data_IF_205871789909
#
_entry.id   IF_205871789909
#
_cell.length_a   1.000
_cell.length_b   1.000
_cell.length_c   1.000
_cell.angle_alpha   90.00
_cell.angle_beta   90.00
_cell.angle_gamma   90.00
#
_symmetry.space_group_name_H-M   'P 1'
#
loop_
_entity.id
_entity.type
_entity.pdbx_description
1 polymer ?
#
# COMPACT_ATOMS: atom_id res chain seq x y z
N UNK A 1 31.25 -18.23 4.92
CA UNK A 1 30.49 -16.70 4.10
C UNK A 1 29.87 -17.07 2.98
N UNK A 2 30.57 -17.90 2.27
CA UNK A 2 29.69 -17.51 0.44
C UNK A 2 28.14 -18.38 0.45
N UNK A 3 28.49 -19.51 1.33
CA UNK A 3 27.01 -20.42 1.15
C UNK A 3 25.88 -19.27 2.63
N UNK A 4 26.01 -18.82 3.31
CA UNK A 4 25.31 -17.82 4.31
C UNK A 4 24.79 -16.65 2.90
N UNK A 5 25.74 -16.06 2.36
CA UNK A 5 25.05 -15.06 1.68
C UNK A 5 24.17 -15.31 0.97
N UNK A 6 23.92 -16.49 0.06
CA UNK A 6 23.56 -17.33 -1.05
C UNK A 6 21.48 -17.59 -0.05
N UNK A 7 22.14 -18.10 0.66
CA UNK A 7 20.97 -17.89 1.55
C UNK A 7 20.02 -16.76 1.96
N UNK A 8 20.76 -15.79 2.37
CA UNK A 8 20.52 -14.31 2.81
C UNK A 8 20.07 -13.91 1.33
N UNK A 9 20.52 -14.03 0.61
CA UNK A 9 20.23 -13.59 -0.96
C UNK A 9 18.69 -14.41 -1.06
N UNK A 10 19.17 -15.19 -1.38
CA UNK A 10 17.69 -16.06 -1.62
C UNK A 10 16.48 -15.89 -0.88
N UNK A 11 16.17 -16.01 0.36
CA UNK A 11 15.72 -15.39 0.97
C UNK A 11 15.23 -13.48 1.04
N UNK A 12 15.64 -12.63 0.46
CA UNK A 12 15.51 -11.14 0.16
C UNK A 12 14.49 -11.09 -0.67
N UNK A 13 13.62 -11.85 -1.29
CA UNK A 13 12.39 -11.39 -1.61
C UNK A 13 11.10 -11.88 -1.11
N UNK A 14 11.66 -12.39 -0.03
CA UNK A 14 10.35 -12.75 0.83
C UNK A 14 10.49 -11.70 1.60
N UNK A 15 11.65 -11.57 2.20
CA UNK A 15 11.55 -10.74 3.05
C UNK A 15 11.43 -9.05 2.77
N UNK A 16 11.64 -8.90 1.66
CA UNK A 16 11.15 -7.81 0.95
C UNK A 16 9.75 -7.91 0.78
N UNK A 17 8.81 -9.02 0.54
CA UNK A 17 7.46 -9.29 0.34
C UNK A 17 6.72 -8.37 1.50
N UNK A 18 7.21 -8.77 3.05
CA UNK A 18 6.28 -8.11 3.90
C UNK A 18 6.69 -6.59 4.22
N UNK A 19 7.48 -6.18 3.34
CA UNK A 19 7.43 -4.63 3.53
C UNK A 19 6.80 -3.74 1.95
N UNK A 20 6.60 -4.67 1.35
CA UNK A 20 6.07 -4.02 0.28
C UNK A 20 4.46 -3.32 0.61
N UNK A 21 4.10 -2.66 -0.42
CA UNK A 21 2.70 -2.08 -0.73
C UNK A 21 2.03 -2.99 -1.04
N UNK A 22 0.47 -3.05 -0.54
CA UNK A 22 -0.81 -4.10 -1.13
C UNK A 22 -1.64 -3.50 -2.57
N UNK A 23 -2.07 -4.61 -3.08
CA UNK A 23 -2.62 -4.30 -4.13
C UNK A 23 -3.64 -3.18 -3.71
N UNK A 24 -4.25 -3.44 -2.74
CA UNK A 24 -5.36 -2.11 -2.26
C UNK A 24 -4.88 -1.17 -1.89
N UNK A 25 -4.28 -1.04 -1.05
CA UNK A 25 -3.23 0.32 -0.92
C UNK A 25 -3.07 1.02 -2.44
N UNK A 26 -2.92 0.18 -3.28
CA UNK A 26 -2.17 0.89 -4.65
C UNK A 26 -2.91 1.08 -5.48
N UNK A 27 -3.69 0.58 -5.46
CA UNK A 27 -5.70 0.47 -6.22
C UNK A 27 -6.29 1.93 -5.88
N UNK A 28 -6.69 2.29 -4.39
CA UNK A 28 -7.48 3.01 -4.19
C UNK A 28 -6.49 4.51 -3.97
N UNK A 29 -5.06 4.18 -3.93
CA UNK A 29 -4.13 5.81 -4.63
C UNK A 29 -4.41 6.10 -6.02
N UNK A 30 -4.03 4.73 -6.67
CA UNK A 30 -4.50 5.19 -8.04
C UNK A 30 -5.89 5.38 -8.55
N UNK A 31 -7.21 5.49 -7.81
CA UNK A 31 -7.91 6.25 -8.38
C UNK A 31 -8.17 7.73 -8.27
N UNK A 32 -7.13 8.31 -7.23
CA UNK A 32 -7.35 9.60 -6.99
C UNK A 32 -5.81 9.91 -7.37
N UNK A 33 -4.27 9.65 -7.90
CA UNK A 33 -3.38 9.99 -8.04
C UNK A 33 -2.37 8.97 -9.42
N UNK A 34 -3.27 8.33 -10.10
CA UNK A 34 -2.64 7.03 -11.03
C UNK A 34 -1.05 7.39 -11.38
N UNK A 35 -0.62 8.55 -12.09
CA UNK A 35 1.02 8.58 -12.12
C UNK A 35 1.78 8.24 -11.08
N UNK A 36 1.43 8.91 -9.60
CA UNK A 36 2.06 8.42 -8.37
C UNK A 36 2.02 7.04 -8.58
N UNK A 37 0.95 6.66 -8.18
CA UNK A 37 0.62 5.27 -8.09
C UNK A 37 1.53 4.04 -9.06
N UNK A 38 1.82 4.43 -10.22
CA UNK A 38 2.57 3.85 -11.11
C UNK A 38 3.96 4.04 -10.89
N UNK A 39 4.58 5.10 -10.49
CA UNK A 39 5.97 5.42 -10.04
C UNK A 39 6.45 4.96 -8.90
N UNK A 40 5.21 4.74 -7.82
CA UNK A 40 5.53 4.07 -6.90
C UNK A 40 5.75 2.58 -6.60
N UNK A 41 4.85 1.98 -7.84
CA UNK A 41 4.73 0.58 -8.29
C UNK A 41 5.96 0.34 -9.07
N UNK A 42 7.07 1.04 -9.68
CA UNK A 42 8.28 0.25 -10.38
C UNK A 42 9.04 0.63 -9.14
N UNK A 43 8.85 1.53 -7.87
CA UNK A 43 9.88 1.81 -7.45
C UNK A 43 9.51 1.43 -5.68
N UNK A 44 8.45 -0.22 -5.88
CA UNK A 44 9.11 -1.17 -4.70
C UNK A 44 9.10 -2.34 -5.29
N UNK A 45 10.51 -3.13 -4.51
CA UNK A 45 10.93 -4.31 -5.70
C UNK A 45 10.10 -5.65 -4.85
N UNK A 46 8.51 -5.11 -4.10
CA UNK A 46 8.58 -6.57 -3.42
C UNK A 46 6.62 -6.38 -3.75
N UNK A 47 5.72 -7.24 -3.95
CA UNK A 47 3.97 -7.17 -3.45
C UNK A 47 4.47 -7.52 -1.71
N UNK A 48 3.44 -7.45 -1.00
CA UNK A 48 3.11 -7.95 -0.03
C UNK A 48 2.35 -9.49 -0.09
N UNK A 49 2.67 -10.34 -0.02
CA UNK A 49 1.36 -11.42 -0.30
C UNK A 49 0.57 -11.23 0.97
N UNK A 50 -0.65 -10.95 0.14
CA UNK A 50 -2.10 -11.00 0.79
C UNK A 50 -2.49 -12.45 0.23
N UNK A 51 -3.36 -12.91 1.32
CA UNK A 51 -3.91 -13.88 1.75
C UNK A 51 -4.57 -14.52 0.75
N UNK A 52 -3.83 -15.58 -0.11
CA UNK A 52 -4.35 -16.67 -1.21
C UNK A 52 -5.97 -16.92 -1.54
N UNK A 53 -6.66 -16.87 -0.63
CA UNK A 53 -7.95 -17.14 -0.53
C UNK A 53 -9.03 -16.31 -0.05
N UNK A 54 -8.45 -15.01 -0.23
CA UNK A 54 -9.55 -14.23 -0.16
C UNK A 54 -9.50 -12.82 -0.64
N UNK A 55 -10.31 -12.46 -1.31
CA UNK A 55 -10.66 -11.08 -2.14
C UNK A 55 -10.91 -9.97 -0.66
N UNK A 56 -9.53 -9.30 -0.60
CA UNK A 56 -9.74 -8.24 0.28
C UNK A 56 -10.55 -7.04 -0.39
N UNK A 57 -11.63 -6.91 -0.29
CA UNK A 57 -12.21 -5.49 -0.38
C UNK A 57 -11.09 -4.08 -0.59
N UNK A 58 -10.85 -3.49 -1.29
CA UNK A 58 -10.38 -2.54 -1.24
C UNK A 58 -10.34 -1.60 -0.15
N UNK A 59 -11.96 -1.09 0.14
CA UNK A 59 -12.39 -0.56 0.57
C UNK A 59 -11.73 -1.08 2.53
N UNK A 60 -12.30 -2.01 2.44
CA UNK A 60 -12.43 -2.86 3.75
C UNK A 60 -11.13 -3.18 4.47
N UNK A 61 -9.84 -2.91 3.85
CA UNK A 61 -8.75 -3.23 4.42
C UNK A 61 -8.37 -1.53 4.81
N UNK A 62 -8.78 -0.90 4.41
CA UNK A 62 -8.74 0.43 4.74
C UNK A 62 -9.24 1.01 6.21
N UNK A 63 -10.29 -0.03 6.31
CA UNK A 63 -11.35 0.37 7.47
C UNK A 63 -10.98 -0.32 8.44
N UNK A 64 -10.09 -1.61 8.60
CA UNK A 64 -9.37 -2.74 9.53
C UNK A 64 -7.92 -1.47 10.06
N UNK A 65 -6.97 -0.89 9.01
CA UNK A 65 -5.64 -0.59 9.65
C UNK A 65 -5.61 0.92 9.97
N UNK A 66 -6.95 1.29 10.13
CA UNK A 66 -7.34 2.63 10.64
C UNK A 66 -6.74 3.00 11.75
N UNK A 67 -6.10 2.22 12.78
CA UNK A 67 -5.39 2.61 14.27
C UNK A 67 -4.12 2.80 13.70
N UNK A 68 -3.53 3.15 12.25
CA UNK A 68 -1.72 2.78 12.57
C UNK A 68 -1.75 4.91 12.65
N UNK A 69 -2.68 5.65 12.42
CA UNK A 69 -2.38 7.05 12.31
C UNK A 69 -2.14 7.62 13.19
N UNK A 70 -1.41 6.99 14.67
CA UNK A 70 -1.04 7.68 15.41
C UNK A 70 0.86 8.78 15.15
N UNK A 71 1.39 7.86 14.39
CA UNK A 71 3.11 8.27 13.78
C UNK A 71 2.75 8.91 12.79
N UNK A 72 1.10 8.76 12.35
CA UNK A 72 1.20 9.86 10.88
C UNK A 72 0.68 11.51 11.33
N UNK A 73 -0.05 11.24 12.18
CA UNK A 73 -0.53 12.78 13.03
C UNK A 73 0.74 13.67 13.28
N UNK A 74 1.69 12.78 13.78
CA UNK A 74 3.05 13.61 14.27
C UNK A 74 3.59 14.32 12.51
N UNK A 75 3.42 13.61 11.56
CA UNK A 75 3.84 14.42 10.23
C UNK A 75 2.97 15.12 9.14
N UNK A 76 1.85 15.51 9.75
CA UNK A 76 0.21 16.09 9.82
C UNK A 76 1.09 17.80 9.31
N UNK A 77 2.30 18.22 9.22
CA UNK A 77 3.05 19.47 8.57
C UNK A 77 2.35 19.67 7.17
N UNK A 78 1.69 18.77 6.44
CA UNK A 78 0.73 19.28 5.19
C UNK A 78 -0.63 19.83 5.13
N UNK A 79 -1.21 20.29 6.00
CA UNK A 79 -2.32 21.31 6.60
C UNK A 79 -2.42 22.34 5.99
N UNK A 80 -0.99 23.36 5.25
CA UNK A 80 -0.93 24.59 4.63
C UNK A 80 -1.08 24.46 3.32
N UNK A 81 -2.47 25.05 2.75
CA UNK A 81 -2.40 24.78 1.03
C UNK A 81 -1.40 25.95 0.64
N UNK A 82 -0.46 26.39 0.98
CA UNK A 82 0.68 27.18 0.66
C UNK A 82 2.13 26.19 -0.06
N UNK A 83 1.94 24.60 1.10
CA UNK A 83 2.84 24.29 0.69
C UNK A 83 2.66 22.70 -0.16
N UNK A 84 1.23 22.79 -0.63
CA UNK A 84 0.88 21.51 -1.02
C UNK A 84 1.63 20.90 -2.10
N UNK A 85 2.05 21.97 -3.29
CA UNK A 85 2.53 22.12 -4.25
C UNK A 85 4.50 21.87 -3.83
N UNK A 86 4.65 21.70 -2.82
CA UNK A 86 6.01 21.44 -2.36
C UNK A 86 5.65 19.93 -2.00
N UNK A 87 5.36 19.62 -1.52
CA UNK A 87 5.07 18.20 -1.03
C UNK A 87 4.95 17.29 -2.17
N UNK A 88 3.99 17.62 -2.51
CA UNK A 88 3.60 16.66 -4.26
C UNK A 88 5.39 17.06 -4.69
N UNK A 89 5.83 18.00 -5.40
CA UNK A 89 7.35 17.74 -5.62
C UNK A 89 8.22 16.95 -5.20
N UNK A 90 8.16 17.03 -3.62
CA UNK A 90 9.05 16.19 -3.58
C UNK A 90 8.70 14.55 -3.03
N UNK A 91 7.35 14.61 -3.15
CA UNK A 91 6.91 13.05 -3.49
C UNK A 91 7.57 12.39 -4.36
N UNK A 92 7.13 13.31 -5.79
CA UNK A 92 7.24 12.55 -7.18
C UNK A 92 8.95 12.76 -6.96
N UNK A 93 9.50 13.41 -6.62
CA UNK A 93 11.28 13.07 -6.89
C UNK A 93 11.56 12.33 -5.69
N UNK A 94 11.22 11.86 -4.04
CA UNK A 94 11.57 10.77 -3.89
C UNK A 94 11.21 9.53 -4.34
N UNK A 95 9.94 9.30 -5.25
CA UNK A 95 9.30 7.55 -5.77
C UNK A 95 10.85 7.78 -7.12
N UNK A 96 10.82 8.94 -7.70
CA UNK A 96 11.66 8.94 -8.81
C UNK A 96 13.23 8.12 -8.26
N UNK A 97 13.79 9.25 -7.10
CA UNK A 97 14.86 8.47 -6.55
C UNK A 97 14.70 6.71 -6.15
N UNK A 98 13.38 6.68 -5.41
CA UNK A 98 13.28 5.12 -5.22
C UNK A 98 13.69 3.97 -6.40
N UNK A 99 13.00 4.89 -7.16
CA UNK A 99 12.98 3.43 -8.57
C UNK A 99 14.52 3.91 -9.46
N UNK A 100 15.24 5.15 -9.33
CA UNK A 100 16.83 4.88 -9.41
C UNK A 100 17.67 4.15 -8.79
N UNK A 101 17.57 4.01 -7.10
CA UNK A 101 17.79 3.43 -6.36
C UNK A 101 18.03 1.83 -6.68
N UNK A 102 16.52 1.15 -7.35
CA UNK A 102 16.41 -0.07 -7.13
C UNK A 102 17.16 -0.34 -8.66
N UNK A 103 16.98 0.45 -9.81
CA UNK A 103 17.79 0.28 -10.96
C UNK A 103 19.20 0.00 -10.49
N UNK A 104 19.82 0.96 -9.73
CA UNK A 104 21.15 1.50 -9.94
C UNK A 104 21.56 0.37 -8.71
N UNK A 105 21.04 -0.32 -7.85
CA UNK A 105 20.82 -1.66 -7.01
C UNK A 105 21.36 -2.97 -7.59
N UNK A 106 20.10 -3.00 -8.91
CA UNK A 106 20.23 -4.41 -9.45
C UNK A 106 21.01 -4.51 -10.65
N UNK A 107 21.52 -3.46 -11.29
CA UNK A 107 22.92 -3.40 -11.66
C UNK A 107 24.20 -3.62 -11.11
N UNK A 108 24.35 -2.89 -9.67
CA UNK A 108 25.77 -2.98 -9.25
C UNK A 108 25.38 -4.36 -8.50
N UNK A 109 24.72 -5.11 -7.94
CA UNK A 109 24.43 -6.64 -8.07
C UNK A 109 24.78 -7.84 -8.88
N UNK A 110 24.90 -7.06 -10.10
CA UNK A 110 25.02 -8.09 -11.31
C UNK A 110 26.53 -7.61 -12.18
N UNK A 111 26.80 -6.64 -11.83
CA UNK A 111 28.03 -6.67 -12.17
C UNK A 111 29.17 -7.12 -10.61
N UNK A 112 28.59 -7.56 -10.05
CA UNK A 112 29.29 -8.11 -8.69
C UNK A 112 29.06 -9.47 -8.65
N UNK A 113 28.42 -9.90 -9.17
CA UNK A 113 27.99 -11.55 -9.34
C UNK A 113 27.88 -11.96 -10.99
N UNK A 114 28.05 -13.60 -10.90
CA UNK A 114 28.26 -14.52 -11.91
C UNK A 114 26.89 -15.33 -11.67
N UNK A 115 25.38 -15.26 -12.49
CA UNK A 115 24.76 -16.26 -12.88
C UNK A 115 24.73 -17.42 -12.82
N UNK A 116 24.35 -18.47 -12.43
CA UNK A 116 24.70 -20.09 -12.66
C UNK A 116 23.98 -20.26 -13.97
N UNK A 117 22.89 -19.64 -14.30
CA UNK A 117 21.80 -19.81 -15.69
C UNK A 117 22.53 -18.96 -16.60
N UNK A 118 23.22 -18.05 -16.76
CA UNK A 118 23.56 -17.86 -18.34
C UNK A 118 24.85 -16.85 -17.80
N UNK A 119 26.14 -17.11 -18.16
CA UNK A 119 27.23 -16.52 -17.50
C UNK A 119 27.55 -14.96 -18.25
N UNK A 120 26.87 -15.02 -19.73
CA UNK A 120 26.36 -13.62 -20.32
C UNK A 120 25.92 -12.83 -20.03
N UNK A 121 24.43 -13.51 -19.74
CA UNK A 121 23.45 -12.72 -19.24
C UNK A 121 23.28 -11.50 -18.06
N UNK A 122 23.29 -10.06 -18.30
CA UNK A 122 23.24 -9.10 -17.61
C UNK A 122 21.69 -8.91 -17.16
N UNK A 123 20.61 -9.37 -16.99
CA UNK A 123 19.36 -8.59 -16.85
C UNK A 123 18.66 -9.87 -15.77
N UNK A 124 19.01 -10.32 -15.01
CA UNK A 124 18.10 -11.33 -14.05
C UNK A 124 17.48 -10.60 -13.05
N UNK A 125 17.98 -9.73 -12.38
CA UNK A 125 18.16 -9.28 -11.34
C UNK A 125 16.74 -8.05 -11.32
N UNK A 126 17.25 -7.40 -12.92
CA UNK A 126 16.50 -6.12 -13.51
C UNK A 126 15.37 -7.06 -14.05
N UNK A 127 15.09 -7.61 -14.60
CA UNK A 127 13.81 -8.54 -14.79
C UNK A 127 12.67 -8.88 -13.69
N UNK A 128 13.65 -9.16 -12.78
CA UNK A 128 12.51 -9.61 -11.40
C UNK A 128 12.51 -8.35 -10.88
N UNK A 129 12.73 -7.24 -10.78
CA UNK A 129 11.56 -5.29 -10.30
C UNK A 129 10.96 -4.95 -11.27
N UNK A 130 11.55 -5.43 -12.88
CA UNK A 130 10.71 -4.84 -13.94
C UNK A 130 9.21 -5.20 -14.28
N UNK A 131 9.00 -6.86 -13.89
CA UNK A 131 8.35 -7.76 -13.88
C UNK A 131 6.93 -7.14 -12.78
N UNK A 132 7.62 -6.65 -11.55
CA UNK A 132 6.91 -6.13 -10.40
C UNK A 132 5.95 -5.07 -10.78
N UNK A 133 6.31 -4.14 -11.05
CA UNK A 133 6.23 -2.61 -11.53
C UNK A 133 5.10 -2.95 -12.98
N UNK A 134 5.22 -3.73 -13.36
CA UNK A 134 4.14 -4.27 -14.59
C UNK A 134 2.89 -4.99 -13.87
N UNK A 135 3.34 -5.93 -12.75
CA UNK A 135 1.81 -6.67 -12.24
C UNK A 135 1.15 -5.32 -11.52
N UNK A 136 1.73 -4.38 -10.94
CA UNK A 136 0.63 -3.69 -10.51
C UNK A 136 0.79 -2.34 -11.00
N UNK A 137 1.30 -2.45 -12.67
CA UNK A 137 0.33 -0.96 -13.48
C UNK A 137 -0.74 -1.62 -13.82
N UNK A 138 -0.84 -3.60 -14.35
CA UNK A 138 -1.85 -4.23 -15.25
C UNK A 138 -2.65 -3.69 -14.33
N UNK A 139 -2.31 -4.29 -12.42
CA UNK A 139 -3.78 -4.52 -11.45
C UNK A 139 -4.75 -3.36 -11.71
N UNK A 140 -3.24 -2.02 -11.71
CA UNK A 140 -4.39 -0.56 -11.37
C UNK A 140 -5.30 -0.12 -12.94
N UNK A 141 -4.74 -0.70 -13.72
CA UNK A 141 -5.30 -0.58 -14.80
C UNK A 141 -6.59 -1.34 -15.14
N UNK A 142 -6.06 -2.45 -14.79
CA UNK A 142 -7.75 -3.05 -14.30
C UNK A 142 -8.37 -2.53 -13.82
N UNK A 143 -8.19 -2.07 -12.38
CA UNK A 143 -8.96 -1.32 -11.59
C UNK A 143 -9.74 0.08 -11.93
N UNK A 144 -9.02 0.45 -12.62
CA UNK A 144 -9.47 1.67 -13.76
C UNK A 144 -10.58 1.95 -14.24
N UNK A 145 -10.80 0.62 -15.11
CA UNK A 145 -11.83 0.16 -16.15
C UNK A 145 -12.53 -0.51 -15.75
N UNK A 146 -12.55 -1.33 -14.17
CA UNK A 146 -13.86 -1.83 -14.00
C UNK A 146 -14.91 -0.69 -13.34
N UNK A 147 -16.17 -0.84 -13.78
CA UNK A 147 -16.92 -0.12 -13.79
C UNK A 147 -17.71 -0.11 -12.11
N UNK A 148 -17.62 1.28 -12.06
CA UNK A 148 -18.31 1.04 -9.76
C UNK A 148 -19.38 1.39 -10.20
N UNK A 149 -19.87 -0.16 -9.47
CA UNK A 149 -21.61 0.21 -9.85
C UNK A 149 -21.70 0.16 -8.16
N UNK A 150 -22.93 1.29 -7.41
CA UNK A 150 -23.24 1.97 -6.45
C UNK A 150 -23.71 0.96 -5.92
N UNK A 151 -23.92 0.19 -5.31
CA UNK A 151 -25.20 -0.83 -4.34
C UNK A 151 -25.29 0.13 -3.24
N UNK A 152 -27.01 0.65 -3.28
CA UNK A 152 -27.94 1.06 -2.14
C UNK A 152 -27.88 -0.79 -0.86
N UNK A 153 -27.38 -0.66 0.20
CA UNK A 153 -27.38 -1.76 1.15
C UNK A 153 -28.82 -1.77 0.88
N UNK A 154 -29.51 -2.99 0.91
CA UNK A 154 -30.92 -3.39 1.10
C UNK A 154 -31.56 -3.45 2.48
N UNK A 155 -32.53 -2.78 2.51
CA UNK A 155 -32.74 -2.48 4.01
C UNK A 155 -32.95 -3.85 4.57
N UNK A 156 -32.11 -4.15 6.00
CA UNK A 156 -32.48 -5.01 6.80
C UNK A 156 -34.10 -4.61 7.68
N UNK A 157 -34.89 -5.16 7.24
CA UNK A 157 -36.02 -5.26 7.55
C UNK A 157 -35.86 -5.84 8.95
N UNK A 158 -36.37 -4.56 10.05
CA UNK A 158 -36.52 -5.36 11.52
C UNK A 158 -36.03 -3.75 12.43
N UNK A 159 -37.14 -3.47 12.74
CA UNK A 159 -37.41 -2.17 14.03
C UNK A 159 -36.91 -0.91 14.26
N UNK A 160 -37.46 0.25 13.82
CA UNK A 160 -38.33 1.39 14.15
C UNK A 160 -36.59 2.05 14.71
N UNK A 161 -36.86 3.51 14.15
CA UNK A 161 -37.12 4.87 14.37
C UNK A 161 -35.41 5.74 14.53
N UNK A 162 -34.98 5.44 13.83
CA UNK A 162 -33.86 6.12 13.47
C UNK A 162 -33.15 6.40 12.27
N UNK A 163 -33.41 7.58 11.68
CA UNK A 163 -32.73 7.56 10.23
C UNK A 163 -31.62 7.36 10.34
N UNK A 164 -30.56 6.52 10.44
CA UNK A 164 -29.14 6.63 10.74
C UNK A 164 -29.25 6.09 8.73
N UNK A 165 -28.74 7.01 8.32
CA UNK A 165 -27.80 7.32 6.90
C UNK A 165 -27.26 6.50 6.26
N UNK A 166 -27.85 5.42 5.32
CA UNK A 166 -27.38 3.94 4.74
C UNK A 166 -26.06 4.15 4.61
N UNK A 167 -25.14 3.86 5.33
CA UNK A 167 -23.56 3.48 4.21
C UNK A 167 -23.92 3.42 2.81
N UNK A 168 -23.75 4.34 1.68
CA UNK A 168 -23.69 3.83 0.24
C UNK A 168 -22.18 3.01 0.46
N UNK A 169 -22.61 1.95 -0.09
CA UNK A 169 -21.58 0.81 -0.11
C UNK A 169 -20.89 0.28 -1.43
N UNK A 170 -19.86 0.98 -1.63
CA UNK A 170 -19.28 0.94 -3.07
C UNK A 170 -18.43 -0.47 -3.26
N UNK A 171 -19.70 -1.55 -3.67
CA UNK A 171 -19.43 -3.04 -4.05
C UNK A 171 -18.58 -3.03 -5.45
N UNK A 172 -17.58 -2.94 -5.48
CA UNK A 172 -16.77 -3.42 -6.52
C UNK A 172 -17.16 -5.03 -6.84
N UNK A 173 -18.09 -5.00 -8.13
CA UNK A 173 -17.99 -6.43 -8.37
C UNK A 173 -17.04 -7.20 -8.95
N UNK A 174 -16.87 -8.64 -8.12
CA UNK A 174 -15.33 -9.35 -8.56
C UNK A 174 -15.76 -9.60 -10.23
N UNK A 175 -14.31 -9.73 -10.46
CA UNK A 175 -14.33 -9.93 -12.07
C UNK A 175 -14.30 -11.50 -12.27
N UNK A 176 -15.25 -12.41 -11.89
CA UNK A 176 -15.28 -13.51 -11.59
C UNK A 176 -14.03 -14.27 -13.23
N UNK A 177 -13.57 -13.84 -13.51
CA UNK A 177 -12.59 -14.47 -14.37
C UNK A 177 -10.85 -14.44 -14.70
N UNK A 178 -10.91 -13.16 -13.57
CA UNK A 178 -9.14 -12.80 -13.73
C UNK A 178 -8.61 -12.64 -12.11
N UNK A 179 -9.55 -13.47 -10.86
CA UNK A 179 -8.77 -13.27 -9.81
C UNK A 179 -7.68 -14.63 -9.85
N UNK A 180 -8.02 -15.35 -10.49
CA UNK A 180 -6.80 -16.95 -10.52
C UNK A 180 -5.52 -16.21 -10.62
N UNK A 181 -5.41 -15.31 -11.76
CA UNK A 181 -4.43 -15.12 -12.17
C UNK A 181 -3.33 -13.94 -11.72
N UNK A 182 -4.18 -12.79 -10.74
CA UNK A 182 -2.92 -11.61 -10.08
C UNK A 182 -2.64 -12.88 -8.63
N UNK A 183 -3.17 -13.52 -8.20
CA UNK A 183 -2.39 -14.02 -7.25
C UNK A 183 -1.31 -14.93 -7.67
N UNK A 184 -1.34 -15.88 -8.74
CA UNK A 184 -0.50 -16.49 -9.02
C UNK A 184 1.21 -15.67 -9.78
N UNK A 185 0.33 -14.48 -10.09
CA UNK A 185 1.11 -13.21 -10.14
C UNK A 185 2.24 -13.13 -9.31
N UNK A 186 1.89 -12.94 -7.82
CA UNK A 186 2.20 -12.16 -7.01
C UNK A 186 3.62 -13.37 -6.25
N UNK A 187 2.87 -14.62 -6.26
CA UNK A 187 3.76 -15.82 -5.62
C UNK A 187 4.90 -16.00 -6.64
N UNK A 188 4.04 -16.15 -8.02
CA UNK A 188 5.22 -16.32 -9.44
C UNK A 188 6.56 -15.76 -9.24
N UNK A 189 6.03 -13.82 -9.12
CA UNK A 189 7.43 -13.07 -9.02
C UNK A 189 8.48 -13.24 -7.78
N UNK A 190 7.61 -13.75 -6.50
CA UNK A 190 8.44 -14.26 -5.47
C UNK A 190 9.63 -15.52 -6.03
N UNK A 191 8.44 -15.96 -6.69
CA UNK A 191 9.55 -17.65 -6.71
C UNK A 191 10.74 -17.31 -7.62
N UNK A 192 10.47 -16.68 -8.72
CA UNK A 192 11.34 -16.32 -9.79
C UNK A 192 12.41 -15.63 -9.21
N UNK A 193 12.33 -14.52 -8.24
CA UNK A 193 13.40 -13.52 -7.74
C UNK A 193 13.61 -14.83 -6.88
N UNK A 194 13.36 -15.20 -5.66
CA UNK A 194 14.16 -16.96 -5.24
C UNK A 194 15.27 -17.35 -5.80
N UNK A 195 14.61 -17.89 -7.09
CA UNK A 195 15.47 -18.36 -8.16
C UNK A 195 17.04 -17.60 -8.82
N UNK A 196 16.00 -16.39 -9.29
CA UNK A 196 17.28 -15.58 -9.45
C UNK A 196 17.95 -15.05 -8.48
N UNK A 197 18.15 -14.73 -7.35
CA UNK A 197 19.04 -13.96 -5.88
C UNK A 197 20.04 -15.71 -5.81
N UNK A 198 19.04 -16.97 -5.75
CA UNK A 198 19.83 -17.64 -5.40
C UNK A 198 20.75 -18.51 -6.48
N UNK A 199 20.81 -18.09 -7.60
CA UNK A 199 21.65 -18.03 -9.05
C UNK A 199 22.63 -17.71 -8.71
N UNK A 200 22.94 -16.45 -8.08
CA UNK A 200 24.19 -15.23 -7.87
C UNK A 200 25.13 -16.12 -7.05
N UNK A 201 26.17 -15.75 -8.27
CA UNK A 201 27.65 -16.87 -7.35
C UNK A 201 28.24 -15.40 -6.90
N UNK A 202 29.18 -16.09 -5.97
CA UNK A 202 30.84 -15.14 -5.21
C UNK A 202 30.57 -13.92 -4.59
N UNK A 203 29.30 -13.86 -4.42
CA UNK A 203 29.12 -12.56 -3.29
C UNK A 203 29.00 -12.46 -1.69
N UNK A 204 30.13 -12.02 -1.66
CA UNK A 204 30.56 -12.13 0.14
C UNK A 204 29.22 -11.36 1.14
N UNK A 205 29.03 -11.98 2.23
CA UNK A 205 27.92 -11.33 2.52
C UNK A 205 27.81 -9.56 3.28
N UNK A 206 29.23 -9.44 3.39
CA UNK A 206 29.27 -8.07 3.43
C UNK A 206 29.29 -6.95 2.10
N UNK A 207 29.06 -7.41 1.10
CA UNK A 207 28.20 -7.00 0.14
C UNK A 207 26.40 -7.12 -0.34
N UNK A 208 26.57 -8.45 0.62
CA UNK A 208 24.64 -8.93 -0.24
C UNK A 208 24.06 -7.90 1.29
N UNK A 209 24.46 -7.51 1.77
CA UNK A 209 23.90 -6.64 3.24
C UNK A 209 23.39 -5.63 2.67
N UNK A 210 24.33 -4.09 2.51
CA UNK A 210 24.41 -3.32 1.58
C UNK A 210 22.98 -2.89 0.92
N UNK A 211 22.92 -3.96 -0.18
CA UNK A 211 21.94 -4.02 -1.30
C UNK A 211 20.98 -4.75 -0.80
N UNK A 212 20.26 -5.36 -0.03
CA UNK A 212 19.29 -5.76 0.85
C UNK A 212 18.60 -4.56 1.62
N UNK A 213 19.48 -3.78 2.46
CA UNK A 213 18.94 -2.74 2.74
C UNK A 213 18.82 -2.22 1.76
N UNK A 214 19.45 -1.60 1.17
CA UNK A 214 19.07 -0.77 0.04
C UNK A 214 17.57 -0.52 -0.89
N UNK A 215 17.13 -2.27 -1.05
CA UNK A 215 16.02 -2.55 -1.74
C UNK A 215 15.16 -2.63 -0.50
N UNK A 216 15.09 -2.68 0.58
CA UNK A 216 14.13 -2.65 1.54
C UNK A 216 14.30 -1.38 1.84
N UNK A 217 14.97 -0.13 1.97
CA UNK A 217 15.02 1.44 1.75
C UNK A 217 13.79 1.70 1.20
N UNK A 218 14.25 1.51 -0.21
CA UNK A 218 13.08 1.70 -1.27
C UNK A 218 11.90 1.23 -1.19
N UNK A 219 11.56 -0.11 -0.98
CA UNK A 219 10.35 -0.39 -0.56
C UNK A 219 9.40 0.41 0.63
N UNK A 220 10.18 0.41 1.68
CA UNK A 220 9.78 1.03 2.85
C UNK A 220 9.55 2.92 2.78
N UNK A 221 10.55 3.59 1.93
CA UNK A 221 10.11 5.10 1.61
C UNK A 221 8.63 4.63 0.48
N UNK A 222 8.65 3.75 -0.52
CA UNK A 222 7.46 3.55 -1.33
C UNK A 222 5.97 3.59 -0.29
N UNK A 223 6.27 2.29 0.56
CA UNK A 223 5.44 2.22 1.56
C UNK A 223 4.78 3.79 2.16
N UNK A 224 6.07 4.06 2.89
CA UNK A 224 5.49 5.64 3.93
C UNK A 224 4.94 6.99 3.06
N UNK A 225 5.28 6.61 1.13
CA UNK A 225 4.53 7.88 0.38
C UNK A 225 2.92 7.28 0.40
N UNK A 226 3.09 5.99 0.47
CA UNK A 226 1.62 5.44 -0.08
C UNK A 226 0.55 5.73 1.32
N UNK A 227 1.06 5.75 2.76
CA UNK A 227 0.51 5.75 3.62
C UNK A 227 0.24 7.32 4.31
N UNK A 228 1.26 8.16 4.02
CA UNK A 228 1.09 9.45 3.49
C UNK A 228 -0.19 9.99 3.19
N UNK A 229 -0.41 9.75 1.23
CA UNK A 229 -1.56 10.06 0.85
C UNK A 229 -2.69 9.43 0.96
N UNK A 230 -2.88 8.46 1.22
CA UNK A 230 -3.95 7.67 1.90
C UNK A 230 -4.87 8.61 3.24
N UNK A 231 -3.53 8.66 3.92
CA UNK A 231 -3.92 10.15 5.07
C UNK A 231 -4.13 11.18 5.41
N UNK A 232 -3.38 12.14 4.43
CA UNK A 232 -3.80 13.18 3.58
C UNK A 232 -4.94 13.43 2.99
N UNK A 233 -5.78 12.46 2.01
CA UNK A 233 -6.95 12.42 1.37
C UNK A 233 -7.76 12.34 2.50
N UNK A 234 -7.94 11.31 3.64
CA UNK A 234 -9.21 11.51 4.47
C UNK A 234 -8.78 12.76 5.27
N UNK A 235 -7.61 13.53 5.54
CA UNK A 235 -7.55 14.70 6.33
C UNK A 235 -9.04 15.73 5.23
N UNK A 236 -8.60 15.52 4.03
CA UNK A 236 -9.37 16.41 3.18
C UNK A 236 -10.74 16.09 2.90
N UNK A 237 -11.01 15.25 3.39
CA UNK A 237 -12.57 14.50 3.25
C UNK A 237 -13.41 15.13 4.30
N UNK A 238 -14.88 15.71 4.14
CA UNK A 238 -15.65 16.93 4.68
C UNK A 238 -16.19 15.87 6.33
N UNK A 239 -15.78 15.00 6.22
CA UNK A 239 -16.47 14.21 7.71
C UNK A 239 -15.05 13.71 8.78
N UNK A 240 -13.71 14.18 8.16
CA UNK A 240 -12.55 14.26 9.22
C UNK A 240 -12.93 14.00 10.22
N UNK A 241 -11.73 13.91 11.22
CA UNK A 241 -11.44 13.37 12.90
C UNK A 241 -12.05 14.77 13.54
N UNK A 242 -11.56 15.60 13.03
CA UNK A 242 -11.99 16.91 13.64
C UNK A 242 -13.21 17.45 13.62
N UNK A 243 -14.56 16.77 12.83
CA UNK A 243 -15.69 16.64 12.80
C UNK A 243 -16.36 16.05 13.96
N UNK A 244 -15.37 14.55 14.15
CA UNK A 244 -15.80 13.69 14.71
C UNK A 244 -15.99 14.28 16.09
N UNK A 245 -14.28 15.02 16.13
CA UNK A 245 -14.21 15.45 17.69
C UNK A 245 -15.28 17.03 18.39
N UNK A 246 -15.54 17.25 17.34
CA UNK A 246 -16.66 18.71 17.47
C UNK A 246 -17.80 17.88 17.58
N UNK A 247 -18.36 17.18 17.47
CA UNK A 247 -19.87 16.29 17.21
C UNK A 247 -20.02 15.69 18.77
N UNK A 248 -18.43 14.84 18.89
CA UNK A 248 -18.03 13.98 20.21
C UNK A 248 -17.96 15.26 20.91
N UNK A 249 -17.98 16.03 21.52
CA UNK A 249 -17.66 17.46 22.14
C UNK A 249 -18.76 18.49 22.52
N UNK A 250 -19.45 18.48 21.39
CA UNK A 250 -21.08 18.74 21.61
C UNK A 250 -22.17 17.56 22.34
N UNK A 251 -22.03 16.81 21.39
CA UNK A 251 -22.16 15.45 22.28
C UNK A 251 -22.09 15.85 24.03
N UNK A 252 -21.25 15.25 24.16
CA UNK A 252 -20.61 15.90 25.40
C UNK A 252 -21.11 16.97 26.65
N UNK A 253 -20.87 18.09 25.74
CA UNK A 253 -21.40 19.11 26.19
C UNK A 253 -22.98 19.17 26.28
N UNK A 254 -23.71 18.41 25.70
CA UNK A 254 -25.08 18.26 25.27
C UNK A 254 -25.83 17.32 26.54
N UNK A 255 -25.00 16.25 27.10
CA UNK A 255 -24.98 15.48 27.81
C UNK A 255 -25.03 16.04 29.35
N UNK A 256 -24.25 17.30 29.33
CA UNK A 256 -23.82 17.63 31.02
C UNK A 256 -24.90 18.88 30.97
N UNK A 257 -25.51 19.15 30.25
CA UNK A 257 -26.77 20.17 30.48
C UNK A 257 -27.94 19.27 30.86
N UNK A 258 -28.14 18.38 30.99
CA UNK A 258 -29.38 17.55 30.74
C UNK A 258 -29.40 16.83 32.31
N UNK A 259 -29.42 17.72 33.58
CA UNK A 259 -29.46 16.71 34.75
C UNK A 259 -30.87 18.10 36.00
N UNK A 260 -31.48 18.78 35.25
CA UNK A 260 -32.67 19.63 36.41
C UNK A 260 -34.24 19.60 35.88
N UNK A 261 -34.16 18.83 34.81
CA UNK A 261 -35.51 19.04 34.49
C UNK A 261 -36.87 17.99 34.68
N UNK A 262 -36.45 16.83 35.29
CA UNK A 262 -37.44 15.87 35.50
C UNK A 262 -37.23 15.62 36.82
N UNK A 263 -37.55 16.67 37.62
CA UNK A 263 -38.01 16.55 39.42
C UNK A 263 -38.85 17.13 39.77
N UNK A 264 -40.65 17.51 38.83
CA UNK A 264 -41.27 17.82 39.61
C UNK A 264 -42.93 16.99 39.29
N UNK A 265 -43.67 16.37 40.31
CA UNK A 265 -45.17 16.66 40.63
C UNK A 265 -45.27 15.04 39.53
N UNK A 266 -45.32 14.25 40.55
CA UNK A 266 -46.73 13.27 40.92
C UNK A 266 -47.12 12.92 42.40
N UNK A 267 -47.93 14.39 42.83
CA UNK A 267 -48.25 13.84 44.26
C UNK A 267 -50.10 14.29 43.95
#
# INVERSE_FOLDING_TARGET
>A
MLSTSLVILGLTPTLLSNLGPTIAESSTLSSQRPLLSWLLSFGAPAVMMCRIWTYDDPYNTIASRRNSSKLLDHFAIGRTRRYRWLINIVEYVFALAAIANIIHVSLDLEFRSVSTWYCESWWFPLTWVLILGLIHAIGTISFWMTPKTVGCADEAEGLDGLASKAPRIITTQAPNLLDSDSELSGLGHVMYGTLVFSSLMFLMVEDAVPVIIRYAASAVMCRFIIQYEEYRVKLDSPGGPERQSLEAKEVSHAAEREPLANGRSTV
#
